data_IF_338837334558
#
_entry.id   IF_338837334558
#
_cell.length_a   1.000
_cell.length_b   1.000
_cell.length_c   1.000
_cell.angle_alpha   90.00
_cell.angle_beta   90.00
_cell.angle_gamma   90.00
#
_symmetry.space_group_name_H-M   'P 1'
#
loop_
_entity.id
_entity.type
_entity.pdbx_description
1 polymer ?
#
# COMPACT_ATOMS: atom_id res chain seq x y z
N UNK A 1 27.74 0.77 -6.41
CA UNK A 1 26.87 -0.38 -5.63
C UNK A 1 25.98 -1.53 -6.30
N UNK A 2 25.73 -2.72 -6.68
CA UNK A 2 25.14 -3.52 -7.54
C UNK A 2 23.95 -4.17 -6.75
N UNK A 3 22.60 -3.58 -6.74
CA UNK A 3 21.17 -3.39 -6.33
C UNK A 3 20.58 -3.09 -7.25
N UNK A 4 19.43 -4.05 -7.59
CA UNK A 4 18.33 -4.09 -8.20
C UNK A 4 17.41 -4.79 -7.23
N UNK A 5 16.16 -4.05 -7.63
CA UNK A 5 14.50 -3.93 -7.07
C UNK A 5 14.10 -4.52 -8.26
N UNK A 6 12.69 -4.78 -8.25
CA UNK A 6 11.71 -5.36 -9.14
C UNK A 6 10.46 -4.74 -7.87
N UNK A 7 9.21 -4.28 -8.29
CA UNK A 7 8.02 -3.82 -7.58
C UNK A 7 6.97 -4.27 -8.82
N UNK A 8 6.00 -5.35 -8.20
CA UNK A 8 5.07 -5.43 -8.45
C UNK A 8 3.47 -4.92 -8.22
N UNK A 9 2.41 -4.52 -8.65
CA UNK A 9 1.03 -3.82 -8.33
C UNK A 9 0.16 -4.52 -9.11
N UNK A 10 -1.52 -4.32 -8.57
CA UNK A 10 -2.48 -4.34 -8.94
C UNK A 10 -3.03 -3.08 -9.21
N UNK A 11 -3.48 -2.67 -10.28
CA UNK A 11 -4.10 -1.56 -10.06
C UNK A 11 -5.91 -2.26 -10.60
N UNK A 12 -6.99 -1.54 -10.33
CA UNK A 12 -8.23 -1.45 -10.60
C UNK A 12 -9.13 -0.51 -10.85
N UNK A 13 -10.10 -0.30 -11.01
CA UNK A 13 -11.41 0.41 -10.32
C UNK A 13 -11.82 0.09 -9.45
N UNK A 14 -12.94 1.52 -8.89
CA UNK A 14 -13.74 0.88 -7.95
C UNK A 14 -14.69 0.50 -8.34
N UNK A 15 -15.32 -0.48 -7.29
CA UNK A 15 -16.29 -1.58 -7.37
C UNK A 15 -15.88 -2.99 -7.81
N UNK A 16 -13.90 -2.55 -8.12
CA UNK A 16 -13.81 -4.19 -8.27
C UNK A 16 -13.51 -4.91 -7.31
N UNK A 17 -13.18 -6.46 -7.22
CA UNK A 17 -12.70 -7.31 -5.80
C UNK A 17 -12.10 -6.90 -5.22
N UNK A 18 -10.82 -5.60 -5.66
CA UNK A 18 -10.19 -5.45 -4.77
C UNK A 18 -10.67 -4.04 -4.17
N UNK A 19 -11.35 -3.75 -4.62
CA UNK A 19 -12.37 -1.84 -3.76
C UNK A 19 -12.81 -2.60 -3.37
N UNK A 20 -13.69 -4.08 -3.34
CA UNK A 20 -14.41 -5.00 -2.27
C UNK A 20 -13.58 -5.45 -0.78
N UNK A 21 -12.28 -5.80 -1.31
CA UNK A 21 -11.59 -6.35 -0.35
C UNK A 21 -11.52 -5.42 0.58
N UNK A 22 -10.79 -3.77 0.05
CA UNK A 22 -11.02 -3.10 0.89
C UNK A 22 -11.54 -2.19 1.96
N UNK A 23 -12.87 -2.57 0.95
CA UNK A 23 -14.32 -1.79 1.93
C UNK A 23 -14.31 -2.66 2.86
N UNK A 24 -14.25 -4.07 2.70
CA UNK A 24 -14.09 -5.33 4.42
C UNK A 24 -13.49 -4.70 5.05
N UNK A 25 -12.21 -4.40 4.35
CA UNK A 25 -11.03 -4.48 5.71
C UNK A 25 -11.62 -2.84 6.79
N UNK A 26 -12.13 -1.95 5.75
CA UNK A 26 -12.42 -0.57 6.45
C UNK A 26 -13.58 -0.77 6.91
N UNK A 27 -14.30 -1.58 6.99
CA UNK A 27 -16.11 -1.67 7.81
C UNK A 27 -15.24 -2.76 9.40
N UNK A 28 -14.30 -3.63 9.25
CA UNK A 28 -13.93 -4.29 9.96
C UNK A 28 -13.48 -3.53 11.23
N UNK A 29 -12.96 -2.52 10.70
CA UNK A 29 -11.95 -1.61 11.54
C UNK A 29 -12.70 0.31 12.01
N UNK A 30 -13.93 0.09 11.31
CA UNK A 30 -13.97 1.58 10.97
C UNK A 30 -14.50 1.95 12.77
N UNK A 31 -15.47 1.44 13.14
CA UNK A 31 -15.46 2.17 14.69
C UNK A 31 -14.40 2.57 15.38
N UNK A 32 -13.09 1.21 15.43
CA UNK A 32 -12.07 1.60 16.09
C UNK A 32 -11.13 3.07 15.64
N UNK A 33 -10.95 3.25 14.39
CA UNK A 33 -10.50 4.30 13.66
C UNK A 33 -11.27 5.70 14.02
N UNK A 34 -12.44 5.61 14.12
CA UNK A 34 -13.39 6.69 14.62
C UNK A 34 -12.87 7.32 16.12
N UNK A 35 -13.45 5.38 16.75
CA UNK A 35 -13.06 6.24 18.31
C UNK A 35 -12.21 6.61 18.42
N UNK A 36 -11.07 6.27 18.10
CA UNK A 36 -9.52 6.91 18.28
C UNK A 36 -9.30 7.90 17.95
N UNK A 37 -10.44 8.69 17.21
CA UNK A 37 -9.64 9.81 16.41
C UNK A 37 -8.87 10.10 15.40
N UNK A 38 -8.64 8.83 14.74
CA UNK A 38 -7.88 8.20 13.50
C UNK A 38 -8.32 8.93 12.18
N UNK A 39 -9.45 8.36 11.90
CA UNK A 39 -10.60 8.95 10.60
C UNK A 39 -11.47 9.70 11.80
N UNK A 40 -12.05 10.49 10.53
CA UNK A 40 -13.33 11.33 11.43
C UNK A 40 -14.50 10.05 10.33
N UNK A 41 -15.79 10.01 10.97
CA UNK A 41 -16.88 9.48 10.17
C UNK A 41 -16.76 9.85 8.34
N UNK A 42 -16.90 11.10 8.28
CA UNK A 42 -16.88 11.61 7.15
C UNK A 42 -15.93 11.11 6.43
N UNK A 43 -14.96 11.24 6.67
CA UNK A 43 -13.51 10.70 5.58
C UNK A 43 -13.72 9.19 5.52
N UNK A 44 -13.99 8.29 6.67
CA UNK A 44 -14.65 6.69 6.32
C UNK A 44 -15.10 6.79 5.05
N UNK A 45 -16.96 7.43 5.11
CA UNK A 45 -17.08 7.70 4.32
C UNK A 45 -17.57 8.42 2.64
N UNK A 46 -16.36 9.13 2.55
CA UNK A 46 -15.84 9.32 1.29
C UNK A 46 -15.03 8.48 0.79
N UNK A 47 -14.21 8.00 1.58
CA UNK A 47 -12.68 6.91 1.33
C UNK A 47 -13.62 4.98 0.68
N UNK A 48 -15.23 5.18 1.45
CA UNK A 48 -16.14 3.89 0.61
C UNK A 48 -16.37 4.27 -0.49
N UNK A 49 -17.23 5.56 -0.97
CA UNK A 49 -17.66 6.14 -1.78
C UNK A 49 -17.03 6.61 -3.00
N UNK A 50 -15.40 6.40 -2.79
CA UNK A 50 -14.74 6.29 -3.74
C UNK A 50 -14.01 4.82 -4.20
N UNK A 51 -14.26 3.99 -3.09
CA UNK A 51 -14.30 2.67 -3.66
C UNK A 51 -15.07 2.05 -4.53
N UNK A 52 -16.30 2.95 -4.30
CA UNK A 52 -17.45 2.09 -5.42
C UNK A 52 -17.33 3.23 -6.51
N UNK A 53 -16.84 3.92 -6.64
CA UNK A 53 -16.54 5.09 -8.18
C UNK A 53 -15.91 4.14 -9.01
N UNK A 54 -16.40 3.42 -10.26
CA UNK A 54 -15.85 3.01 -11.41
C UNK A 54 -14.67 3.83 -11.97
N UNK A 55 -14.77 5.14 -11.65
CA UNK A 55 -13.94 6.36 -12.35
C UNK A 55 -12.77 5.99 -11.55
N UNK A 56 -12.90 6.32 -10.14
CA UNK A 56 -11.76 6.15 -9.45
C UNK A 56 -10.89 4.65 -9.50
N UNK A 57 -9.86 4.97 -9.75
CA UNK A 57 -8.31 3.94 -9.83
C UNK A 57 -7.85 3.58 -8.82
N UNK A 58 -7.80 2.95 -8.07
CA UNK A 58 -6.56 2.60 -6.41
C UNK A 58 -5.93 1.08 -6.95
N UNK A 59 -4.32 1.79 -6.31
CA UNK A 59 -3.21 0.24 -6.07
C UNK A 59 -3.33 -0.12 -4.88
N UNK A 60 -3.48 -1.84 -5.01
CA UNK A 60 -3.13 -2.16 -3.60
C UNK A 60 -2.11 -3.04 -3.85
N UNK A 61 -1.30 -3.77 -2.84
CA UNK A 61 -0.52 -4.67 -2.44
C UNK A 61 1.11 -4.91 -3.24
N UNK A 62 1.23 -3.71 -2.76
CA UNK A 62 2.87 -3.26 -3.53
C UNK A 62 3.66 -4.65 -2.95
N UNK A 63 4.27 -5.35 -4.18
CA UNK A 63 5.03 -5.61 -3.65
C UNK A 63 6.52 -5.76 -4.10
N UNK A 64 7.05 -5.71 -3.36
CA UNK A 64 8.92 -5.31 -3.57
C UNK A 64 10.10 -6.53 -3.72
N UNK A 65 10.36 -6.54 -4.49
CA UNK A 65 11.73 -7.51 -3.78
C UNK A 65 12.97 -6.87 -4.77
N UNK A 66 14.16 -6.58 -3.55
CA UNK A 66 15.56 -6.78 -4.12
C UNK A 66 16.51 -7.15 -3.53
N UNK A 67 17.64 -7.11 -4.68
CA UNK A 67 18.48 -8.00 -4.05
C UNK A 67 20.23 -7.12 -4.60
N UNK A 68 20.85 -7.21 -4.02
CA UNK A 68 22.14 -6.82 -4.33
C UNK A 68 23.34 -7.42 -3.34
N UNK A 69 24.67 -6.26 -4.10
CA UNK A 69 26.08 -7.21 -3.44
C UNK A 69 26.68 -6.24 -2.30
N UNK A 70 27.06 -6.72 -1.33
CA UNK A 70 27.52 -5.66 -0.33
C UNK A 70 28.99 -5.10 -1.08
N UNK A 71 29.14 -4.13 -0.93
CA UNK A 71 30.22 -3.26 -1.76
C UNK A 71 32.11 -3.72 -0.93
N UNK A 72 32.89 -4.50 -2.05
CA UNK A 72 34.07 -5.20 -1.52
C UNK A 72 34.38 -3.65 -0.32
N UNK A 73 35.28 -4.85 0.84
CA UNK A 73 35.71 -3.56 1.84
C UNK A 73 36.76 -3.69 0.76
N UNK A 74 37.39 -2.20 0.65
CA UNK A 74 38.51 -1.83 -0.20
C UNK A 74 39.54 -2.40 0.64
N UNK A 75 40.53 -3.06 0.13
CA UNK A 75 41.83 -3.87 1.19
C UNK A 75 43.07 -2.40 1.30
N UNK A 76 42.54 -1.33 1.96
CA UNK A 76 42.98 -0.38 2.57
C UNK A 76 42.88 0.02 3.51
N UNK A 77 43.52 -1.05 4.53
CA UNK A 77 43.98 -0.79 6.01
C UNK A 77 44.64 -1.96 6.49
N UNK A 78 45.70 -1.95 5.88
CA UNK A 78 46.51 -2.88 6.88
C UNK A 78 48.20 -1.87 6.30
N UNK A 79 48.03 -1.05 7.66
CA UNK A 79 49.80 -0.76 8.05
C UNK A 79 50.91 -0.10 7.28
#
# INVERSE_FOLDING_TARGET
MDVQAEGRLAMGPGGSPVADLLLANLDQVRDALVGRGLLTADEVERFAGLLSDPSFFLNVHLMVSARGRRPRADAREKR
#
